data_IF_480434946861
#
_entry.id   IF_480434946861
#
_cell.length_a   1.000
_cell.length_b   1.000
_cell.length_c   1.000
_cell.angle_alpha   90.00
_cell.angle_beta   90.00
_cell.angle_gamma   90.00
#
_symmetry.space_group_name_H-M   'P 1'
#
loop_
_entity.id
_entity.type
_entity.pdbx_description
1 polymer ?
#
# COMPACT_ATOMS: atom_id res chain seq x y z
N UNK A 1 4.83 -8.70 -8.86
CA UNK A 1 4.25 -8.68 -7.72
C UNK A 1 2.86 -10.05 -7.54
N UNK A 2 3.23 -10.68 -6.56
CA UNK A 2 1.93 -12.02 -5.93
C UNK A 2 2.04 -11.95 -4.40
N UNK A 3 0.22 -12.13 -4.36
CA UNK A 3 -0.09 -11.96 -2.65
C UNK A 3 -0.95 -13.09 -2.27
N UNK A 4 -1.27 -13.06 -1.16
CA UNK A 4 -1.72 -14.29 -0.83
C UNK A 4 -2.06 -13.92 1.07
N UNK A 5 -3.40 -13.89 1.37
CA UNK A 5 -4.42 -13.32 2.28
C UNK A 5 -4.85 -14.73 3.07
N UNK A 6 -4.99 -14.55 4.55
CA UNK A 6 -5.98 -14.67 5.04
C UNK A 6 -6.09 -14.12 6.05
N UNK A 7 -7.36 -14.02 6.99
CA UNK A 7 -7.99 -12.74 7.56
C UNK A 7 -7.94 -11.60 7.43
N UNK A 8 -7.49 -11.61 7.88
CA UNK A 8 -6.78 -9.72 8.27
C UNK A 8 -5.18 -9.30 7.95
N UNK A 9 -4.68 -10.87 7.20
CA UNK A 9 -3.01 -10.79 7.40
C UNK A 9 -2.84 -10.93 5.32
N UNK A 10 -2.01 -10.65 4.69
CA UNK A 10 -1.45 -11.08 3.52
C UNK A 10 0.02 -10.94 3.36
N UNK A 11 0.41 -11.92 2.76
CA UNK A 11 1.95 -11.74 2.16
C UNK A 11 1.76 -11.83 0.77
N UNK A 12 3.05 -10.48 0.51
CA UNK A 12 3.30 -9.88 -0.42
C UNK A 12 4.69 -9.96 -0.67
N UNK A 13 4.86 -11.24 -1.78
CA UNK A 13 6.13 -11.11 -2.84
C UNK A 13 6.78 -9.97 -3.43
N UNK A 14 7.67 -9.40 -3.50
CA UNK A 14 8.58 -8.42 -4.68
C UNK A 14 9.05 -9.39 -5.41
N UNK A 15 9.18 -9.32 -6.28
CA UNK A 15 9.55 -9.76 -8.11
C UNK A 15 10.88 -9.36 -8.18
N UNK A 16 11.14 -8.40 -7.35
CA UNK A 16 11.97 -7.28 -7.85
C UNK A 16 13.25 -7.53 -6.88
N UNK A 17 13.07 -7.38 -5.45
CA UNK A 17 13.86 -7.55 -4.35
C UNK A 17 13.83 -9.07 -4.33
N UNK A 18 13.39 -9.90 -4.23
CA UNK A 18 12.82 -10.99 -3.98
C UNK A 18 12.41 -11.25 -2.20
N UNK A 19 12.17 -10.20 -1.82
CA UNK A 19 11.65 -9.54 -0.40
C UNK A 19 10.28 -10.70 -0.26
N UNK A 20 9.69 -10.77 0.90
CA UNK A 20 8.56 -11.43 1.30
C UNK A 20 8.15 -10.35 2.52
N UNK A 21 7.00 -9.71 2.23
CA UNK A 21 6.30 -8.77 3.65
C UNK A 21 4.85 -9.20 3.80
N UNK A 22 5.10 -8.78 5.49
CA UNK A 22 3.85 -8.98 6.00
C UNK A 22 2.88 -7.59 5.75
N UNK A 23 1.41 -7.94 5.77
CA UNK A 23 0.76 -6.59 5.61
C UNK A 23 -0.67 -6.60 6.54
N UNK A 24 -0.90 -5.80 7.30
CA UNK A 24 -2.36 -5.60 7.40
C UNK A 24 -3.54 -5.47 6.48
N UNK A 25 -4.56 -5.20 6.27
CA UNK A 25 -5.41 -4.97 5.85
C UNK A 25 -5.65 -3.64 4.54
N UNK A 26 -5.25 -2.43 5.75
CA UNK A 26 -4.99 -1.24 4.98
C UNK A 26 -4.13 -0.90 4.14
N UNK A 27 -2.48 -1.48 4.59
CA UNK A 27 -1.65 -1.17 4.04
C UNK A 27 -2.06 -2.34 2.36
N UNK A 28 -2.45 -3.22 2.44
CA UNK A 28 -3.13 -4.38 1.67
C UNK A 28 -3.91 -3.68 0.43
N UNK A 29 -5.07 -2.78 1.15
CA UNK A 29 -5.85 -2.24 0.35
C UNK A 29 -5.38 -0.99 -0.58
N UNK A 30 -4.71 0.04 0.23
CA UNK A 30 -3.54 0.94 -0.21
C UNK A 30 -2.59 0.71 -1.24
N UNK A 31 -1.99 -0.56 -1.36
CA UNK A 31 -1.29 -1.31 -2.83
C UNK A 31 -1.90 -2.04 -3.53
N UNK A 32 -3.25 -2.51 -3.19
CA UNK A 32 -4.10 -2.90 -4.92
C UNK A 32 -4.40 -1.89 -5.17
N UNK A 33 -5.27 -0.53 -4.70
CA UNK A 33 -5.86 0.20 -5.05
C UNK A 33 -4.45 0.97 -6.33
N UNK A 34 -3.02 0.89 -5.74
CA UNK A 34 -2.01 2.26 -6.43
C UNK A 34 -1.53 0.61 -7.72
N UNK A 35 -2.00 -0.32 -7.26
CA UNK A 35 -1.52 -1.30 -8.31
C UNK A 35 -2.85 -1.09 -9.62
N UNK A 36 -3.71 -0.98 -9.68
CA UNK A 36 -5.15 -0.82 -9.97
C UNK A 36 -4.64 0.56 -10.93
N UNK A 37 -4.29 1.20 -10.36
CA UNK A 37 -3.97 2.62 -11.15
C UNK A 37 -3.12 4.00 -10.36
N UNK A 38 -2.02 4.60 -11.13
CA UNK A 38 -1.47 5.37 -10.00
C UNK A 38 -2.78 6.73 -9.68
N UNK A 39 -2.59 6.82 -8.65
CA UNK A 39 -2.98 7.96 -8.02
C UNK A 39 -2.50 8.35 -6.94
N UNK A 40 -3.14 10.00 -6.96
CA UNK A 40 -2.00 10.96 -5.69
C UNK A 40 -2.82 10.89 -4.53
N UNK A 41 -2.21 11.56 -3.31
CA UNK A 41 -2.80 11.32 -2.03
C UNK A 41 -4.02 11.49 -1.68
N UNK A 42 -4.67 13.06 -2.36
CA UNK A 42 -6.08 13.02 -1.77
C UNK A 42 -7.33 12.23 -2.69
N UNK A 43 -6.94 11.26 -4.18
CA UNK A 43 -7.50 10.56 -4.91
C UNK A 43 -7.42 9.34 -3.63
N UNK A 44 -6.35 9.10 -3.13
CA UNK A 44 -5.90 7.66 -2.22
C UNK A 44 -7.02 8.19 -0.97
N UNK A 45 -6.63 9.06 -0.33
CA UNK A 45 -7.45 9.37 1.04
C UNK A 45 -8.80 9.61 0.37
N UNK A 46 -9.12 10.41 -0.24
CA UNK A 46 -10.78 10.02 -0.82
C UNK A 46 -11.43 8.39 -0.80
N UNK A 47 -10.44 7.60 -1.49
CA UNK A 47 -11.14 6.07 -2.01
C UNK A 47 -10.76 5.22 -0.78
N UNK A 48 -10.53 5.12 0.16
CA UNK A 48 -9.94 4.99 1.59
C UNK A 48 -10.59 5.19 2.97
N UNK A 49 -11.62 6.45 2.25
CA UNK A 49 -12.34 7.12 3.47
C UNK A 49 -11.11 7.82 4.31
N UNK A 50 -9.87 8.54 4.58
CA UNK A 50 -9.36 8.13 5.47
C UNK A 50 -9.43 9.69 5.72
N UNK A 51 -9.85 10.05 6.93
CA UNK A 51 -9.91 11.57 7.83
C UNK A 51 -9.07 12.09 7.71
N UNK A 52 -9.46 13.78 7.58
CA UNK A 52 -8.34 14.71 7.48
C UNK A 52 -7.26 14.50 8.95
N UNK A 53 -7.61 14.04 9.48
CA UNK A 53 -6.33 14.00 10.32
C UNK A 53 -5.57 12.60 10.27
N UNK A 54 -6.09 12.21 9.84
CA UNK A 54 -4.95 10.82 9.52
C UNK A 54 -3.99 10.88 7.57
N UNK A 55 -4.24 11.91 7.43
CA UNK A 55 -3.79 12.18 5.99
C UNK A 55 -2.52 12.12 6.41
N UNK A 56 -1.70 11.92 7.44
CA UNK A 56 -0.06 11.81 7.78
C UNK A 56 0.54 10.58 7.38
N UNK A 57 -0.34 9.41 8.45
CA UNK A 57 -0.68 8.35 8.65
C UNK A 57 -0.40 8.07 7.00
N UNK A 58 -1.28 7.93 6.01
CA UNK A 58 -1.45 7.92 4.82
C UNK A 58 0.11 7.97 3.82
N UNK A 59 0.53 9.25 4.40
CA UNK A 59 1.99 9.69 3.50
C UNK A 59 2.78 8.76 3.84
N UNK A 60 2.84 8.25 5.82
CA UNK A 60 3.55 7.20 6.01
C UNK A 60 3.94 5.65 5.56
N UNK A 61 2.60 5.73 5.41
CA UNK A 61 2.29 4.16 4.81
C UNK A 61 3.15 4.43 2.93
N UNK A 62 2.85 5.32 2.58
CA UNK A 62 3.06 5.28 0.76
C UNK A 62 4.56 5.24 1.12
N UNK A 63 5.25 6.22 2.42
CA UNK A 63 6.97 5.97 2.13
C UNK A 63 7.12 4.97 2.41
N UNK A 64 6.59 4.00 2.81
CA UNK A 64 6.60 2.72 3.69
C UNK A 64 7.37 1.72 2.68
N UNK A 65 5.82 1.72 1.52
CA UNK A 65 5.75 1.06 0.39
C UNK A 65 6.48 1.17 -0.53
N UNK A 66 6.87 2.41 -1.10
CA UNK A 66 7.94 3.28 -1.62
C UNK A 66 9.25 2.56 -1.21
N UNK A 67 10.15 2.62 -0.01
CA UNK A 67 11.00 2.21 0.72
C UNK A 67 11.51 0.23 0.49
N UNK A 68 10.17 -0.35 0.55
CA UNK A 68 10.21 -1.37 0.31
C UNK A 68 10.27 -1.73 -1.57
N UNK A 69 10.19 -0.96 -2.71
CA UNK A 69 10.00 -0.93 -3.72
C UNK A 69 9.10 -2.02 -4.19
N UNK A 70 7.59 -1.20 -3.40
CA UNK A 70 6.62 -1.94 -3.80
C UNK A 70 5.64 -1.31 -5.53
N UNK A 71 5.79 0.25 -4.80
CA UNK A 71 5.29 1.50 -5.54
C UNK A 71 6.73 2.38 -5.90
N UNK A 72 6.36 3.31 -6.99
CA UNK A 72 7.32 4.46 -7.55
C UNK A 72 6.26 5.25 -6.68
N UNK A 73 7.20 6.48 -6.31
CA UNK A 73 6.64 7.89 -5.78
C UNK A 73 7.16 8.98 -6.64
N UNK A 74 6.18 9.94 -7.49
CA UNK A 74 6.34 11.22 -8.14
C UNK A 74 7.06 12.18 -7.23
#
# INVERSE_FOLDING_TARGET
MSHRGWEDEYVVYNDISGDTHLFGPDAMQLLLRLQAAPADEDVLAQALDVEAGDRDALVLALEQLAGLNLIERA
#
